data_IF_375383985742
#
_entry.id   IF_375383985742
#
_cell.length_a   1.000
_cell.length_b   1.000
_cell.length_c   1.000
_cell.angle_alpha   90.00
_cell.angle_beta   90.00
_cell.angle_gamma   90.00
#
_symmetry.space_group_name_H-M   'P 1'
#
loop_
_entity.id
_entity.type
_entity.pdbx_description
1 polymer ?
#
# COMPACT_ATOMS: atom_id res chain seq x y z
N UNK A 1 9.65 -41.43 22.58
CA UNK A 1 10.10 -40.57 21.27
C UNK A 1 9.07 -39.22 21.36
N UNK A 2 9.58 -38.16 21.56
CA UNK A 2 8.63 -37.04 21.62
C UNK A 2 8.48 -36.72 20.34
N UNK A 3 7.37 -35.84 20.20
CA UNK A 3 6.98 -35.01 19.53
C UNK A 3 7.80 -34.13 18.31
N UNK A 4 7.82 -33.61 17.69
CA UNK A 4 8.58 -32.32 16.38
C UNK A 4 8.22 -31.76 16.49
N UNK A 5 9.26 -30.53 17.47
CA UNK A 5 9.29 -29.07 17.69
C UNK A 5 8.27 -28.25 16.29
N UNK A 6 7.23 -27.69 16.71
CA UNK A 6 6.69 -27.01 15.70
C UNK A 6 7.82 -25.42 15.55
N UNK A 7 8.29 -25.72 14.54
CA UNK A 7 9.20 -24.48 13.94
C UNK A 7 7.94 -22.98 14.20
N UNK A 8 8.16 -22.27 15.11
CA UNK A 8 7.32 -21.02 14.63
C UNK A 8 8.36 -20.55 13.86
N UNK A 9 7.27 -19.90 12.62
CA UNK A 9 8.52 -19.45 11.91
C UNK A 9 8.62 -17.54 12.53
N UNK A 10 10.08 -17.39 13.08
CA UNK A 10 10.45 -16.44 13.38
C UNK A 10 11.04 -15.35 12.51
N UNK A 11 10.02 -15.01 11.88
CA UNK A 11 10.00 -13.46 10.64
C UNK A 11 10.02 -12.31 11.75
N UNK A 12 11.20 -12.01 12.10
CA UNK A 12 11.13 -10.38 12.80
C UNK A 12 11.79 -9.67 10.74
N UNK A 13 10.27 -9.11 10.43
CA UNK A 13 9.87 -8.41 9.36
C UNK A 13 11.12 -6.97 8.88
N UNK A 14 12.17 -6.46 10.05
CA UNK A 14 12.84 -5.51 10.18
C UNK A 14 14.17 -6.11 9.09
N UNK A 15 14.36 -7.02 8.52
CA UNK A 15 15.89 -7.41 8.62
C UNK A 15 15.89 -8.11 7.32
N UNK A 16 14.57 -8.98 6.80
CA UNK A 16 14.07 -9.83 6.18
C UNK A 16 13.80 -9.10 4.65
N UNK A 17 12.83 -8.04 5.09
CA UNK A 17 12.16 -7.09 3.92
C UNK A 17 13.08 -6.25 2.95
N UNK A 18 14.15 -6.04 3.41
CA UNK A 18 15.01 -4.84 2.87
C UNK A 18 16.27 -5.07 2.60
N UNK A 19 16.09 -6.64 2.38
CA UNK A 19 16.94 -6.67 1.28
C UNK A 19 17.19 -6.17 -0.16
N UNK A 20 17.78 -5.47 -0.37
CA UNK A 20 17.21 -4.62 -1.91
C UNK A 20 18.11 -5.98 -3.18
N UNK A 21 16.94 -6.16 -3.73
CA UNK A 21 16.61 -7.74 -4.45
C UNK A 21 15.66 -9.16 -4.44
N UNK A 22 14.15 -8.39 -3.64
CA UNK A 22 13.37 -9.48 -3.65
C UNK A 22 12.93 -9.12 -4.82
N UNK A 23 12.23 -9.72 -5.78
CA UNK A 23 11.32 -9.95 -7.11
C UNK A 23 9.74 -9.47 -6.75
N UNK A 24 8.89 -9.02 -7.21
CA UNK A 24 7.70 -9.06 -6.99
C UNK A 24 6.76 -10.62 -6.39
N UNK A 25 7.36 -11.35 -7.42
CA UNK A 25 6.93 -12.50 -7.16
C UNK A 25 7.10 -12.70 -5.67
N UNK A 26 8.60 -13.04 -5.39
CA UNK A 26 9.01 -13.19 -3.88
C UNK A 26 8.20 -12.70 -2.94
N UNK A 27 7.93 -11.72 -2.26
CA UNK A 27 6.52 -10.69 -1.71
C UNK A 27 5.18 -11.78 -1.88
N UNK A 28 4.97 -11.73 -2.83
CA UNK A 28 3.94 -12.59 -2.81
C UNK A 28 3.50 -13.90 -2.53
N UNK A 29 4.76 -15.01 -2.78
CA UNK A 29 4.94 -16.02 -2.25
C UNK A 29 4.98 -16.39 -0.90
N UNK A 30 6.03 -15.22 -0.21
CA UNK A 30 6.71 -15.29 1.10
C UNK A 30 5.32 -14.82 1.91
N UNK A 31 4.84 -13.29 1.73
CA UNK A 31 4.29 -12.77 2.78
C UNK A 31 2.93 -12.50 2.24
N UNK A 32 2.21 -13.44 0.96
CA UNK A 32 0.67 -13.33 0.76
C UNK A 32 0.40 -15.11 0.64
N UNK A 33 1.51 -15.43 0.73
CA UNK A 33 1.35 -17.01 0.24
C UNK A 33 0.36 -17.24 -1.01
N UNK A 34 0.70 -16.53 -2.49
CA UNK A 34 0.34 -16.96 -3.40
C UNK A 34 1.20 -17.66 -4.32
N UNK A 35 0.91 -18.50 -4.83
CA UNK A 35 2.34 -19.25 -5.92
C UNK A 35 2.40 -18.60 -7.25
N UNK A 36 1.61 -17.45 -7.56
CA UNK A 36 1.44 -16.86 -8.78
C UNK A 36 0.05 -15.75 -9.10
N UNK A 37 0.95 -14.14 -9.71
CA UNK A 37 -0.22 -13.52 -9.76
C UNK A 37 -1.70 -13.92 -10.57
N UNK A 38 -2.56 -13.05 -10.94
CA UNK A 38 -3.89 -13.25 -11.35
C UNK A 38 -4.07 -12.60 -12.58
N UNK A 39 -4.21 -13.05 -13.53
CA UNK A 39 -4.66 -12.28 -15.01
C UNK A 39 -3.60 -11.01 -14.93
N UNK A 40 -3.65 -9.78 -14.96
CA UNK A 40 -2.62 -8.47 -15.55
C UNK A 40 -2.07 -8.10 -14.17
N UNK A 41 -2.33 -8.84 -13.11
CA UNK A 41 -1.48 -8.36 -11.73
C UNK A 41 -0.30 -7.74 -12.30
N UNK A 42 0.47 -8.64 -12.51
CA UNK A 42 1.78 -8.89 -12.55
C UNK A 42 2.41 -8.32 -13.42
N UNK A 43 1.53 -7.94 -14.33
CA UNK A 43 2.11 -6.33 -15.44
C UNK A 43 2.03 -5.00 -14.74
N UNK A 44 1.10 -5.01 -14.07
CA UNK A 44 0.83 -3.71 -13.43
C UNK A 44 1.55 -3.95 -12.37
N UNK A 45 1.91 -4.85 -12.19
CA UNK A 45 2.94 -4.35 -10.39
C UNK A 45 4.56 -4.32 -11.13
N UNK A 46 4.71 -4.73 -12.10
CA UNK A 46 6.35 -4.64 -12.75
C UNK A 46 6.27 -3.28 -13.14
N UNK A 47 4.84 -3.08 -13.69
CA UNK A 47 4.95 -1.39 -14.55
C UNK A 47 5.55 -0.35 -13.56
N UNK A 48 5.09 -0.62 -11.80
CA UNK A 48 4.74 0.12 -10.91
C UNK A 48 6.23 -0.42 -9.86
N UNK A 49 6.67 -1.51 -9.84
CA UNK A 49 7.88 -1.31 -9.51
C UNK A 49 8.98 -0.58 -10.31
N UNK A 50 8.86 -0.63 -11.53
CA UNK A 50 9.90 0.33 -12.04
C UNK A 50 9.73 1.48 -12.48
N UNK A 51 8.53 2.18 -11.49
CA UNK A 51 8.93 3.90 -11.51
C UNK A 51 7.37 4.37 -12.54
N UNK A 52 7.24 3.41 -12.91
CA UNK A 52 5.61 3.68 -13.96
C UNK A 52 4.38 4.59 -13.35
N UNK A 53 3.53 4.99 -13.75
CA UNK A 53 2.39 5.54 -12.91
C UNK A 53 0.99 4.06 -14.11
N UNK A 54 0.14 4.18 -13.17
CA UNK A 54 -0.68 3.26 -13.72
C UNK A 54 -2.52 3.20 -13.33
N UNK A 55 -3.36 2.92 -14.12
CA UNK A 55 -4.87 3.00 -13.62
C UNK A 55 -5.19 1.63 -13.95
N UNK A 56 -5.56 1.12 -12.30
CA UNK A 56 -6.04 -0.27 -12.84
C UNK A 56 -7.29 -0.32 -12.39
N UNK A 57 -8.16 -0.94 -13.41
CA UNK A 57 -9.68 -1.25 -13.51
C UNK A 57 -9.74 -2.59 -13.49
N UNK A 58 -9.49 -3.33 -12.32
CA UNK A 58 -9.98 -4.52 -12.08
C UNK A 58 -11.25 -4.66 -11.17
N UNK A 59 -12.49 -6.14 -11.78
CA UNK A 59 -13.69 -6.21 -10.67
C UNK A 59 -13.31 -6.20 -8.66
N UNK A 60 -14.24 -5.96 -8.27
CA UNK A 60 -13.87 -5.96 -6.57
C UNK A 60 -13.49 -7.65 -6.73
N UNK A 61 -12.84 -7.54 -5.66
CA UNK A 61 -12.26 -8.65 -5.00
C UNK A 61 -11.29 -9.69 -5.98
N UNK A 62 -10.83 -8.97 -7.13
CA UNK A 62 -9.66 -9.36 -8.27
C UNK A 62 -8.33 -9.11 -7.62
N UNK A 63 -8.26 -8.70 -6.20
CA UNK A 63 -6.98 -8.27 -5.29
C UNK A 63 -6.22 -7.19 -6.34
N UNK A 64 -7.02 -6.20 -6.00
CA UNK A 64 -6.67 -4.96 -6.84
C UNK A 64 -5.54 -4.21 -5.11
N UNK A 65 -5.10 -4.82 -4.35
CA UNK A 65 -5.00 -4.30 -3.36
C UNK A 65 -2.91 -4.69 -3.23
N UNK A 66 -3.44 -5.88 -3.82
CA UNK A 66 -1.76 -6.33 -3.81
C UNK A 66 -1.15 -5.34 -5.53
N UNK A 67 -2.00 -5.04 -6.34
CA UNK A 67 -0.95 -4.20 -6.91
C UNK A 67 -0.61 -2.76 -6.76
N UNK A 68 -1.06 -2.17 -5.55
CA UNK A 68 0.31 -1.72 -4.93
C UNK A 68 0.74 -1.58 -3.55
N UNK A 69 0.02 -2.86 -2.78
CA UNK A 69 0.96 -3.32 -1.58
C UNK A 69 2.28 -3.63 -2.16
N UNK A 70 2.38 -4.61 -2.54
CA UNK A 70 3.66 -5.44 -3.55
C UNK A 70 4.39 -4.52 -4.01
N UNK A 71 4.68 -3.45 -5.02
CA UNK A 71 5.06 -2.50 -5.29
C UNK A 71 6.25 -1.30 -4.03
N UNK A 72 4.32 -1.11 -3.29
CA UNK A 72 5.30 -0.30 -1.81
C UNK A 72 6.17 -1.26 -1.33
N UNK A 73 6.36 -2.65 -1.42
CA UNK A 73 7.31 -3.20 -0.25
C UNK A 73 8.77 -3.75 -1.08
N UNK A 74 8.71 -3.50 -2.99
CA UNK A 74 9.53 -3.46 -3.60
C UNK A 74 10.59 -2.11 -3.70
N UNK A 75 9.70 -1.15 -3.45
CA UNK A 75 10.64 0.45 -3.94
C UNK A 75 11.10 1.13 -2.22
N UNK A 76 12.23 1.46 -2.43
CA UNK A 76 12.92 2.06 -0.89
C UNK A 76 11.75 3.42 -0.91
N UNK A 77 11.00 3.21 0.22
CA UNK A 77 10.62 4.31 1.10
C UNK A 77 9.08 3.89 1.31
N UNK A 78 7.95 4.75 1.75
CA UNK A 78 7.09 4.47 2.09
C UNK A 78 6.16 4.63 0.99
N UNK A 79 4.84 3.34 1.19
CA UNK A 79 3.70 3.24 0.17
C UNK A 79 2.68 4.21 0.79
N UNK A 80 2.35 5.38 0.05
CA UNK A 80 0.82 6.16 0.69
C UNK A 80 -0.47 5.31 0.17
N UNK A 81 -1.45 5.02 0.42
CA UNK A 81 -2.37 4.58 -0.17
C UNK A 81 -3.60 5.62 0.42
N UNK A 82 -4.66 6.47 -0.48
CA UNK A 82 -5.22 6.97 -0.56
C UNK A 82 -7.03 6.43 -0.39
N UNK A 83 -7.35 6.30 0.95
CA UNK A 83 -8.83 5.06 0.74
C UNK A 83 -10.04 5.90 1.08
N UNK A 84 -11.37 5.92 0.65
CA UNK A 84 -12.36 6.73 1.05
C UNK A 84 -12.78 5.80 2.21
N UNK A 85 -12.83 4.77 2.23
CA UNK A 85 -13.54 3.75 3.75
C UNK A 85 -12.21 3.16 4.97
N UNK A 86 -12.90 4.13 5.75
CA UNK A 86 -12.33 3.88 7.35
C UNK A 86 -12.01 2.32 7.83
N UNK A 87 -13.34 1.91 7.66
CA UNK A 87 -13.51 0.49 8.23
C UNK A 87 -12.72 -0.59 7.13
N UNK A 88 -12.50 -0.05 5.93
CA UNK A 88 -11.39 -1.24 4.90
C UNK A 88 -10.04 -0.85 5.18
N UNK A 89 -9.62 0.62 5.37
CA UNK A 89 -8.68 0.50 6.09
C UNK A 89 -8.39 -0.01 7.05
N UNK A 90 -9.22 -0.03 8.32
CA UNK A 90 -8.34 -0.70 9.37
C UNK A 90 -8.53 -2.17 8.91
N UNK A 91 -9.67 -2.87 8.44
CA UNK A 91 -9.16 -4.11 8.23
C UNK A 91 -7.68 -4.56 7.18
N UNK A 92 -7.23 -3.49 6.04
CA UNK A 92 -6.17 -3.96 5.59
C UNK A 92 -5.40 -3.95 6.35
N UNK A 93 -4.90 -2.62 7.45
CA UNK A 93 -3.78 -2.65 8.02
C UNK A 93 -3.59 -3.91 8.87
N UNK A 94 -4.52 -4.27 9.24
CA UNK A 94 -4.86 -5.84 10.55
C UNK A 94 -3.97 -6.79 9.81
N UNK A 95 -4.93 -6.96 8.08
CA UNK A 95 -4.77 -8.23 7.82
C UNK A 95 -2.87 -8.14 7.68
N UNK A 96 -2.11 -6.54 6.90
CA UNK A 96 -0.73 -6.64 6.81
C UNK A 96 -0.22 -6.68 7.94
N UNK A 97 -0.57 -6.12 9.15
CA UNK A 97 0.28 -6.23 10.22
C UNK A 97 0.38 -7.80 10.68
N UNK A 98 -0.82 -8.82 10.66
CA UNK A 98 -0.51 -10.27 11.00
C UNK A 98 0.21 -10.90 9.35
N UNK A 99 0.88 -10.31 8.38
CA UNK A 99 1.79 -10.81 7.67
C UNK A 99 3.33 -10.05 8.05
N UNK A 100 3.02 -9.11 9.51
CA UNK A 100 4.57 -8.90 9.33
C UNK A 100 4.75 -7.27 8.53
N UNK A 101 3.56 -6.97 7.77
CA UNK A 101 4.01 -5.78 7.11
C UNK A 101 3.76 -4.45 8.22
N UNK A 102 4.28 -3.79 8.28
CA UNK A 102 4.33 -2.58 9.34
C UNK A 102 3.41 -1.34 8.61
N UNK A 103 2.51 -1.85 8.91
CA UNK A 103 1.18 -0.48 8.46
C UNK A 103 0.56 0.47 8.97
N UNK A 104 0.56 1.39 8.82
CA UNK A 104 -0.56 2.05 9.93
C UNK A 104 -1.90 2.60 8.79
N UNK A 105 -2.87 3.29 9.62
CA UNK A 105 -3.84 4.74 9.10
C UNK A 105 -3.86 5.50 9.69
N UNK A 106 -3.65 6.62 8.78
CA UNK A 106 -4.11 7.65 9.68
C UNK A 106 -5.30 8.26 9.22
N UNK A 107 -6.50 8.52 9.78
CA UNK A 107 -8.10 9.22 9.59
C UNK A 107 -8.33 9.52 10.95
N UNK A 108 -9.64 10.54 10.45
CA UNK A 108 -10.32 11.66 11.80
C UNK A 108 -10.37 10.44 13.39
N UNK A 109 -10.45 9.73 13.35
CA UNK A 109 -10.82 8.32 14.20
C UNK A 109 -9.81 8.05 15.51
N UNK A 110 -8.70 8.91 15.14
CA UNK A 110 -7.58 8.22 15.93
C UNK A 110 -7.78 9.43 16.93
N UNK A 111 -7.48 8.83 18.51
CA UNK A 111 -6.69 9.46 19.21
C UNK A 111 -5.51 10.03 19.14
N UNK A 112 -5.13 10.86 20.20
CA UNK A 112 -3.97 11.80 20.02
C UNK A 112 -2.82 10.85 20.54
N UNK A 113 -2.74 10.17 20.70
CA UNK A 113 -1.70 8.91 21.35
C UNK A 113 -1.59 8.19 20.20
N UNK A 114 -2.80 7.17 19.31
CA UNK A 114 -2.24 7.04 18.40
C UNK A 114 -1.85 7.60 16.97
N UNK A 115 -2.34 8.77 17.34
CA UNK A 115 -1.73 9.94 16.14
C UNK A 115 -0.22 10.03 16.25
N UNK A 116 0.12 10.44 17.52
CA UNK A 116 1.43 10.45 17.88
C UNK A 116 2.40 9.04 17.82
N UNK A 117 1.97 7.92 17.89
CA UNK A 117 2.25 6.60 17.61
C UNK A 117 2.90 6.59 16.25
N UNK A 118 1.98 6.35 15.26
CA UNK A 118 1.89 6.77 13.99
C UNK A 118 3.11 7.68 13.27
N UNK A 119 2.74 8.97 13.93
CA UNK A 119 4.09 9.84 13.20
C UNK A 119 5.50 9.53 13.83
N UNK A 120 6.03 9.04 15.45
CA UNK A 120 6.71 8.26 15.52
C UNK A 120 7.45 7.32 14.46
N UNK A 121 6.80 6.18 14.38
CA UNK A 121 7.19 5.56 13.43
C UNK A 121 7.10 5.82 12.42
N UNK A 122 6.57 6.55 11.26
CA UNK A 122 7.08 7.11 9.94
C UNK A 122 8.22 8.13 10.02
N UNK A 123 8.70 9.34 11.10
CA UNK A 123 9.72 9.77 11.12
C UNK A 123 10.63 8.76 11.62
N UNK A 124 10.42 7.12 12.45
CA UNK A 124 11.65 6.53 12.46
C UNK A 124 11.86 5.48 11.42
N UNK A 125 11.16 5.47 10.26
CA UNK A 125 11.25 4.67 9.12
C UNK A 125 10.75 3.25 9.35
N UNK A 126 9.36 3.28 10.78
CA UNK A 126 9.25 1.52 10.77
C UNK A 126 7.62 1.57 9.97
N UNK A 127 7.51 2.61 9.05
CA UNK A 127 6.37 1.88 8.76
C UNK A 127 6.65 1.50 6.68
N UNK A 128 6.00 0.87 5.69
CA UNK A 128 6.08 0.33 4.65
C UNK A 128 5.18 0.81 3.98
N UNK A 129 3.85 0.88 4.56
CA UNK A 129 2.32 1.57 4.43
C UNK A 129 1.85 2.38 5.33
N UNK A 130 1.16 3.46 4.87
CA UNK A 130 0.12 4.30 5.46
C UNK A 130 -1.07 4.57 4.52
N UNK A 131 -1.91 4.06 5.32
CA UNK A 131 -3.19 4.18 4.40
C UNK A 131 -3.97 5.88 5.10
N UNK A 132 -4.28 6.72 4.16
CA UNK A 132 -4.37 7.76 4.85
C UNK A 132 -6.47 8.32 3.83
N UNK A 133 -7.22 9.17 4.70
CA UNK A 133 -8.27 9.34 3.98
C UNK A 133 -8.34 10.62 3.50
N UNK A 134 -9.15 10.73 2.11
CA UNK A 134 -8.79 11.88 1.37
C UNK A 134 -8.71 13.29 2.11
N UNK A 135 -9.69 13.65 2.96
CA UNK A 135 -9.65 14.58 3.54
C UNK A 135 -8.21 15.16 4.42
N UNK A 136 -7.51 13.91 5.06
CA UNK A 136 -6.58 14.17 5.23
C UNK A 136 -5.24 14.31 4.69
N UNK A 137 -5.26 13.23 3.46
CA UNK A 137 -3.86 13.68 2.84
C UNK A 137 -3.68 15.65 1.84
N UNK A 138 -4.86 16.25 2.52
CA UNK A 138 -5.00 17.29 1.63
C UNK A 138 -4.51 18.59 2.62
N UNK A 139 -4.32 18.23 4.01
CA UNK A 139 -3.78 19.10 5.05
C UNK A 139 -2.08 19.63 5.19
N UNK A 140 -2.11 20.45 5.47
CA UNK A 140 -0.69 20.77 5.42
C UNK A 140 0.13 20.35 6.47
N UNK A 141 -0.45 19.99 7.67
CA UNK A 141 0.31 18.68 8.58
C UNK A 141 0.10 18.08 7.86
N UNK A 142 -0.23 16.99 6.79
CA UNK A 142 0.07 15.81 6.35
C UNK A 142 1.12 16.48 5.75
N UNK A 143 1.04 16.98 4.85
CA UNK A 143 2.25 17.69 3.75
C UNK A 143 3.58 17.81 4.67
N UNK A 144 3.77 18.14 5.66
CA UNK A 144 4.53 18.63 7.19
C UNK A 144 5.55 17.29 7.24
N UNK A 145 4.14 16.37 7.42
CA UNK A 145 4.39 15.15 8.24
C UNK A 145 5.15 13.85 6.99
N UNK A 146 5.20 14.11 6.25
CA UNK A 146 5.89 13.44 4.87
C UNK A 146 7.09 14.02 4.23
N UNK A 147 7.10 15.77 4.35
CA UNK A 147 8.14 16.41 4.10
C UNK A 147 9.91 15.62 3.67
N UNK A 148 9.77 15.17 4.55
CA UNK A 148 11.99 14.09 5.16
C UNK A 148 10.99 12.93 4.49
N UNK A 149 10.27 12.40 4.17
CA UNK A 149 9.89 11.03 4.09
C UNK A 149 10.42 10.44 2.59
N UNK A 150 11.11 9.48 2.45
CA UNK A 150 11.07 8.44 0.93
C UNK A 150 10.17 8.05 0.53
N UNK A 151 8.98 8.76 -0.47
CA UNK A 151 7.79 7.64 -0.89
C UNK A 151 7.82 7.26 -2.10
N UNK A 152 7.72 5.62 -1.05
CA UNK A 152 7.98 4.47 -2.46
C UNK A 152 7.10 4.63 -3.51
N UNK A 153 5.52 5.28 -3.18
CA UNK A 153 4.42 5.20 -4.16
C UNK A 153 3.63 5.63 -3.69
N UNK A 154 2.48 6.19 -4.28
CA UNK A 154 1.18 6.64 -4.02
C UNK A 154 0.32 6.03 -4.49
N UNK A 155 -1.01 5.32 -4.09
CA UNK A 155 -1.73 4.73 -4.44
C UNK A 155 -3.61 5.22 -4.18
N UNK A 156 -4.12 5.78 -5.32
CA UNK A 156 -5.80 6.09 -5.14
C UNK A 156 -6.84 4.75 -4.66
N UNK A 157 -7.23 4.37 -4.15
CA UNK A 157 -8.02 2.93 -3.67
C UNK A 157 -9.49 3.99 -3.83
N UNK A 158 -10.41 3.52 -4.47
CA UNK A 158 -11.86 3.59 -5.01
C UNK A 158 -11.76 5.46 -5.54
N UNK A 159 -10.44 5.46 -6.74
CA UNK A 159 -10.66 6.58 -7.40
C UNK A 159 -11.98 6.82 -7.82
N UNK A 160 -13.31 5.67 -8.39
CA UNK A 160 -14.10 6.47 -8.97
C UNK A 160 -15.27 7.19 -8.03
N UNK A 161 -14.45 7.47 -6.56
CA UNK A 161 -14.92 8.33 -5.54
C UNK A 161 -14.77 10.08 -5.73
N UNK A 162 -13.99 9.44 -6.53
CA UNK A 162 -13.00 11.24 -6.13
C UNK A 162 -13.82 11.98 -7.61
N UNK A 163 -14.64 11.26 -8.35
CA UNK A 163 -14.88 11.79 -9.93
C UNK A 163 -16.27 12.47 -9.50
N UNK A 164 -16.51 13.47 -8.35
CA UNK A 164 -17.64 14.76 -8.48
C UNK A 164 -16.74 15.97 -8.71
N UNK A 165 -15.89 15.99 -8.90
CA UNK A 165 -15.07 17.36 -9.29
C UNK A 165 -15.42 17.46 -10.59
N UNK A 166 -15.29 19.14 -11.35
CA UNK A 166 -15.65 19.36 -12.45
C UNK A 166 -14.01 19.47 -13.15
N UNK A 167 -13.28 18.90 -12.47
CA UNK A 167 -11.79 19.12 -13.30
C UNK A 167 -11.79 17.96 -14.15
N UNK A 168 -12.14 16.58 -13.80
CA UNK A 168 -11.93 15.56 -14.49
C UNK A 168 -12.84 14.94 -15.95
N UNK A 169 -14.18 15.60 -15.91
CA UNK A 169 -14.54 15.73 -17.06
C UNK A 169 -14.03 16.41 -18.39
N UNK A 170 -13.19 17.10 -18.23
CA UNK A 170 -12.16 17.82 -18.94
C UNK A 170 -11.78 16.56 -20.68
N UNK A 171 -11.16 15.61 -19.44
CA UNK A 171 -10.06 14.39 -20.10
C UNK A 171 -11.17 13.39 -20.37
N UNK A 172 -11.75 12.62 -20.21
CA UNK A 172 -12.65 11.76 -20.95
C UNK A 172 -13.12 11.92 -22.47
N UNK A 173 -12.74 12.99 -23.15
CA UNK A 173 -13.04 13.02 -24.66
C UNK A 173 -11.59 12.53 -25.27
N UNK A 174 -10.27 12.37 -24.70
CA UNK A 174 -9.30 12.15 -25.33
C UNK A 174 -8.53 10.60 -25.50
N UNK A 175 -9.19 9.56 -24.85
CA UNK A 175 -9.16 7.93 -24.67
C UNK A 175 -9.96 7.47 -25.50
N UNK A 176 -10.42 7.40 -26.77
CA UNK A 176 -11.20 6.98 -27.51
C UNK A 176 -9.71 6.81 -29.26
N UNK A 177 -8.68 7.23 -29.14
CA UNK A 177 -7.78 7.20 -30.08
C UNK A 177 -6.72 6.37 -29.71
N UNK A 178 -6.45 5.05 -29.61
CA UNK A 178 -5.36 4.37 -29.69
C UNK A 178 -6.04 3.03 -30.60
N UNK A 179 -6.35 3.46 -31.88
CA UNK A 179 -5.22 2.11 -32.74
C UNK A 179 -4.38 1.77 -33.30
#
# INVERSE_FOLDING_TARGET
MPLTERNEPGFSASDALFSAGRTPLEILKQVYGYSSFRGKQQQVVEHLVAGGDAVVLFPTGAGKSLCFQIPALCRDGIGIVVSPLIALMRDQVEAMKQLGIRAAALNSSLSREEFIAVRRALSAGQLDLLYVTPERILTDGFRELIANEKIALFAIDEAHCFDASPVFAQNQELSQVAN
#
